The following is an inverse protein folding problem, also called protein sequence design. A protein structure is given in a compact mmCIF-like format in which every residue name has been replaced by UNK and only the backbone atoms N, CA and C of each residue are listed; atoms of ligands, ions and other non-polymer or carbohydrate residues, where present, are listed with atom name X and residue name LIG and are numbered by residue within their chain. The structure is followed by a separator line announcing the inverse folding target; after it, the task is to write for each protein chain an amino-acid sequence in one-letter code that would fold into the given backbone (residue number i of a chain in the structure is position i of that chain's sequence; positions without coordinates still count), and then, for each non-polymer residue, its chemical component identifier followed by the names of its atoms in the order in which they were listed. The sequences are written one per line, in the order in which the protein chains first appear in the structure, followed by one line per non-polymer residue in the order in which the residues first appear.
data_IF_654470003482
#
_entry.id   IF_654470003482
#
_cell.length_a   1.000
_cell.length_b   1.000
_cell.length_c   1.000
_cell.angle_alpha   90.00
_cell.angle_beta   90.00
_cell.angle_gamma   90.00
#
_symmetry.space_group_name_H-M   'P 1'
#
loop_
_entity.id
_entity.type
_entity.pdbx_description
1 polymer ?
#
# COMPACT_ATOMS: atom_id res chain seq x y z
N UNK A 1 -12.22 8.56 29.16
CA UNK A 1 -13.26 9.32 28.64
C UNK A 1 -14.38 9.86 29.61
N UNK A 2 -14.53 9.40 30.35
CA UNK A 2 -15.84 10.26 31.66
C UNK A 2 -15.20 11.69 31.47
N UNK A 3 -13.63 12.19 31.63
CA UNK A 3 -13.45 13.62 31.75
C UNK A 3 -13.24 14.37 30.63
N UNK A 4 -13.57 14.11 29.14
CA UNK A 4 -14.22 14.90 27.92
C UNK A 4 -15.24 15.12 27.95
N UNK A 5 -16.35 14.58 28.60
CA UNK A 5 -17.76 14.37 28.81
C UNK A 5 -18.15 15.47 30.10
N UNK A 6 -17.30 15.35 31.61
CA UNK A 6 -17.48 16.09 31.99
C UNK A 6 -16.93 17.95 31.80
N UNK A 7 -15.94 17.92 30.89
CA UNK A 7 -15.65 19.01 29.83
C UNK A 7 -16.59 19.75 29.32
N UNK A 8 -17.45 18.78 28.89
CA UNK A 8 -18.47 19.56 27.34
C UNK A 8 -19.71 19.70 28.26
N UNK A 9 -19.73 19.54 29.98
CA UNK A 9 -20.74 20.10 30.22
C UNK A 9 -20.31 21.03 31.16
N UNK A 10 -19.14 21.20 31.84
CA UNK A 10 -18.79 22.29 32.71
C UNK A 10 -18.36 24.05 31.11
N UNK A 11 -19.37 23.53 29.94
CA UNK A 11 -19.29 24.54 28.95
C UNK A 11 -17.80 24.27 28.16
N UNK A 12 -16.69 24.09 27.80
CA UNK A 12 -15.68 23.47 27.42
C UNK A 12 -16.04 22.96 26.36
N UNK A 13 -15.59 23.99 25.22
CA UNK A 13 -15.36 23.91 23.97
C UNK A 13 -14.90 22.68 23.36
N UNK A 14 -15.17 21.66 22.32
CA UNK A 14 -14.31 20.71 21.42
C UNK A 14 -14.59 20.77 20.06
N UNK A 15 -14.69 22.25 19.85
CA UNK A 15 -14.13 22.36 18.23
C UNK A 15 -13.26 22.24 17.35
N UNK A 16 -12.22 21.79 17.98
CA UNK A 16 -10.63 21.49 17.50
C UNK A 16 -9.82 20.84 18.06
N UNK A 17 -8.47 19.99 17.99
CA UNK A 17 -7.58 19.20 18.39
C UNK A 17 -7.19 20.20 19.48
N UNK A 18 -7.65 21.22 19.21
CA UNK A 18 -6.44 22.51 20.45
C UNK A 18 -7.18 22.55 21.29
N UNK A 19 -8.38 22.50 21.64
CA UNK A 19 -9.60 22.54 22.94
C UNK A 19 -9.73 21.32 23.80
N UNK A 20 -9.12 20.19 23.27
CA UNK A 20 -8.75 18.97 23.97
C UNK A 20 -8.28 19.34 25.56
N UNK A 21 -8.37 19.31 26.77
CA UNK A 21 -8.12 19.43 28.29
C UNK A 21 -6.56 18.83 27.98
N UNK A 22 -5.50 19.57 28.71
CA UNK A 22 -4.11 18.94 28.90
C UNK A 22 -3.94 17.67 30.25
N UNK A 23 -5.35 17.63 30.96
CA UNK A 23 -5.59 16.32 31.98
C UNK A 23 -5.98 15.33 31.36
N UNK A 24 -6.20 15.23 29.91
CA UNK A 24 -7.13 14.01 29.19
C UNK A 24 -5.71 13.93 28.07
N UNK A 25 -5.07 14.69 27.84
CA UNK A 25 -3.84 14.39 26.81
C UNK A 25 -2.57 13.77 27.47
N UNK A 26 -2.62 14.51 28.89
CA UNK A 26 -1.40 13.82 29.93
C UNK A 26 -2.17 12.06 30.63
N UNK A 27 -3.00 11.97 30.31
CA UNK A 27 -3.75 10.74 30.98
C UNK A 27 -3.63 9.92 29.56
N UNK A 28 -4.13 9.89 28.22
CA UNK A 28 -3.42 9.10 27.19
C UNK A 28 -2.26 9.09 27.31
N UNK A 29 -1.09 10.15 26.96
CA UNK A 29 0.30 9.60 27.03
C UNK A 29 1.05 8.84 28.44
N UNK A 30 0.02 8.83 29.44
CA UNK A 30 0.20 7.88 30.33
C UNK A 30 0.09 6.37 30.06
N UNK A 31 -1.54 6.30 29.51
CA UNK A 31 -1.73 5.18 29.24
C UNK A 31 -1.14 4.56 27.93
N UNK A 32 -0.91 5.34 27.10
CA UNK A 32 0.47 4.64 26.28
C UNK A 32 1.59 4.13 26.84
N UNK A 33 2.32 4.84 27.40
CA UNK A 33 3.33 3.91 27.97
C UNK A 33 3.35 2.84 28.96
N UNK A 34 1.96 3.19 29.74
CA UNK A 34 1.79 1.78 30.27
C UNK A 34 1.45 0.59 29.32
N UNK A 35 0.58 0.57 28.54
CA UNK A 35 0.75 -0.22 27.42
C UNK A 35 1.93 -0.93 26.50
N UNK A 36 2.94 0.31 26.68
CA UNK A 36 3.78 -0.41 25.98
C UNK A 36 5.01 -0.94 26.96
N UNK A 37 4.65 -0.31 28.35
CA UNK A 37 5.69 -0.93 29.32
C UNK A 37 5.10 -2.77 29.17
N UNK A 38 3.64 -2.66 29.54
CA UNK A 38 2.65 -4.13 29.90
C UNK A 38 3.40 -5.30 28.18
N UNK A 39 2.93 -4.53 27.11
CA UNK A 39 3.87 -5.16 26.01
C UNK A 39 4.61 -5.49 26.40
N UNK A 40 5.91 -4.77 26.90
CA UNK A 40 7.52 -5.21 26.87
C UNK A 40 7.49 -6.69 28.16
N UNK A 41 6.82 -6.29 29.35
CA UNK A 41 6.52 -7.30 29.73
C UNK A 41 6.05 -8.87 29.60
N UNK A 42 5.59 -8.63 28.04
CA UNK A 42 4.81 -9.93 27.57
C UNK A 42 6.04 -10.36 26.53
N UNK A 43 7.32 -9.94 27.04
CA UNK A 43 8.63 -10.77 26.15
C UNK A 43 9.40 -11.66 26.91
N UNK A 44 9.23 -11.58 27.85
CA UNK A 44 9.91 -12.31 28.64
C UNK A 44 9.90 -13.05 29.69
N UNK A 45 9.53 -14.78 29.69
CA UNK A 45 9.96 -15.54 30.50
C UNK A 45 9.05 -15.54 31.60
N UNK A 46 8.24 -16.41 32.03
CA UNK A 46 7.98 -17.54 33.17
C UNK A 46 7.53 -18.33 32.66
N UNK A 47 8.47 -19.51 33.45
CA UNK A 47 7.72 -20.89 33.20
C UNK A 47 6.73 -21.22 33.89
N UNK A 48 6.16 -22.27 33.72
CA UNK A 48 4.88 -23.38 34.05
C UNK A 48 3.83 -23.94 33.20
N UNK A 49 4.65 -25.35 32.88
CA UNK A 49 3.73 -26.31 32.83
C UNK A 49 3.12 -27.06 31.86
N UNK A 50 3.86 -27.73 31.28
CA UNK A 50 2.76 -28.59 29.52
C UNK A 50 3.62 -28.57 28.33
N UNK A 51 4.13 -30.17 27.84
CA UNK A 51 4.61 -30.46 26.84
C UNK A 51 5.69 -29.69 25.70
N UNK A 52 6.62 -30.72 25.72
CA UNK A 52 7.94 -30.14 24.87
C UNK A 52 6.72 -30.28 23.24
N UNK A 53 6.59 -29.24 22.46
CA UNK A 53 6.95 -29.21 21.29
C UNK A 53 7.72 -29.53 20.50
N UNK A 54 7.77 -30.72 19.24
CA UNK A 54 9.17 -30.87 18.32
C UNK A 54 9.29 -29.56 17.74
N UNK A 55 10.91 -29.52 17.54
CA UNK A 55 11.12 -28.54 16.32
C UNK A 55 10.33 -28.84 15.22
N UNK A 56 9.46 -28.10 14.36
CA UNK A 56 9.28 -28.40 13.24
C UNK A 56 10.45 -27.89 12.39
N UNK A 57 10.97 -28.47 11.53
CA UNK A 57 12.36 -28.65 10.70
C UNK A 57 11.45 -28.81 9.11
N UNK A 58 11.88 -27.55 9.09
CA UNK A 58 10.74 -27.33 7.26
C UNK A 58 11.91 -27.47 5.97
N UNK A 59 11.97 -28.69 5.56
CA UNK A 59 12.94 -29.08 4.48
C UNK A 59 12.37 -28.78 3.15
N UNK A 60 13.05 -27.33 2.52
CA UNK A 60 12.78 -26.84 1.50
C UNK A 60 13.78 -27.41 0.20
N UNK A 61 12.90 -28.34 -0.56
CA UNK A 61 13.38 -29.60 -1.35
C UNK A 61 13.33 -28.70 -2.59
N UNK A 62 14.20 -27.05 -3.03
CA UNK A 62 14.98 -26.68 -4.35
C UNK A 62 14.41 -28.08 -5.22
N UNK A 63 13.13 -27.73 -5.92
CA UNK A 63 13.22 -29.02 -7.28
C UNK A 63 13.96 -28.33 -8.14
N UNK A 64 15.10 -28.81 -8.52
CA UNK A 64 16.35 -28.68 -9.59
C UNK A 64 15.50 -29.52 -10.64
N UNK A 65 15.38 -28.59 -11.67
CA UNK A 65 14.88 -29.28 -12.93
C UNK A 65 15.82 -30.14 -13.76
N UNK A 66 15.75 -31.23 -13.80
CA UNK A 66 16.24 -32.16 -14.61
C UNK A 66 16.37 -31.88 -15.68
N UNK A 67 17.53 -31.82 -16.51
CA UNK A 67 17.65 -31.48 -18.21
C UNK A 67 17.40 -32.44 -18.22
N UNK A 68 16.45 -33.05 -19.51
CA UNK A 68 16.08 -33.98 -20.30
C UNK A 68 16.06 -33.50 -21.85
N UNK A 69 17.16 -33.71 -22.76
CA UNK A 69 17.16 -33.45 -24.17
C UNK A 69 15.71 -34.20 -24.99
N UNK A 70 14.81 -33.76 -25.36
CA UNK A 70 14.33 -33.91 -26.60
C UNK A 70 14.10 -32.53 -27.63
N UNK A 71 14.88 -32.67 -29.26
CA UNK A 71 15.42 -31.70 -29.65
C UNK A 71 14.21 -31.38 -31.04
N UNK A 72 13.89 -29.96 -31.16
CA UNK A 72 13.23 -29.95 -32.72
C UNK A 72 12.00 -28.97 -32.75
N UNK A 73 12.46 -28.00 -32.22
CA UNK A 73 11.61 -26.90 -33.03
C UNK A 73 11.52 -25.90 -32.63
N UNK A 74 12.17 -24.46 -33.07
CA UNK A 74 12.28 -23.29 -32.08
C UNK A 74 11.69 -22.28 -31.43
N UNK A 75 11.31 -21.86 -30.16
CA UNK A 75 10.13 -20.87 -29.90
C UNK A 75 11.36 -19.81 -30.12
N UNK A 76 10.30 -18.70 -30.52
CA UNK A 76 10.94 -17.44 -30.15
C UNK A 76 11.60 -17.07 -28.94
N UNK A 77 12.78 -16.16 -29.13
CA UNK A 77 13.05 -15.45 -27.46
C UNK A 77 11.87 -15.55 -26.37
N UNK A 78 11.37 -15.78 -25.58
CA UNK A 78 10.93 -15.36 -24.12
C UNK A 78 11.32 -14.26 -23.96
N UNK A 79 10.89 -12.74 -24.26
CA UNK A 79 11.08 -11.62 -23.48
C UNK A 79 11.57 -11.56 -22.69
N UNK A 80 12.82 -11.09 -22.11
CA UNK A 80 13.19 -10.80 -20.74
C UNK A 80 11.99 -10.60 -19.53
N UNK A 81 11.42 -11.34 -18.90
CA UNK A 81 10.36 -11.48 -17.90
C UNK A 81 11.26 -10.05 -16.78
N UNK A 82 11.47 -8.88 -17.26
CA UNK A 82 11.36 -8.06 -16.32
C UNK A 82 10.82 -7.95 -15.02
N UNK A 83 11.69 -8.75 -13.78
CA UNK A 83 11.01 -8.52 -12.37
C UNK A 83 11.44 -7.45 -12.39
N UNK A 84 9.77 -6.60 -12.25
CA UNK A 84 10.22 -5.54 -12.13
C UNK A 84 9.72 -5.32 -10.55
N UNK A 85 10.76 -4.52 -9.93
CA UNK A 85 11.33 -4.43 -8.01
C UNK A 85 9.73 -4.27 -7.90
N UNK A 86 9.51 -4.82 -6.26
CA UNK A 86 8.45 -4.40 -5.70
C UNK A 86 7.90 -2.86 -5.27
N UNK A 87 7.11 -1.98 -6.20
CA UNK A 87 6.99 -0.44 -5.47
C UNK A 87 6.09 -0.58 -4.18
N UNK A 88 6.96 -0.02 -3.57
CA UNK A 88 7.04 0.53 -1.77
C UNK A 88 6.36 2.32 -2.06
N UNK A 89 4.85 2.04 -2.25
CA UNK A 89 4.36 3.20 -2.04
C UNK A 89 3.44 3.23 -0.46
N UNK A 90 3.59 4.26 -0.32
CA UNK A 90 3.12 4.46 0.92
C UNK A 90 2.03 5.20 1.31
N UNK A 91 1.39 5.08 2.24
CA UNK A 91 0.18 4.85 2.28
C UNK A 91 -1.03 3.87 2.54
N UNK A 92 -2.57 3.88 2.29
CA UNK A 92 -3.50 3.39 1.89
C UNK A 92 -3.12 3.47 0.46
N UNK A 93 -3.79 2.18 0.02
CA UNK A 93 -3.85 1.10 -1.69
C UNK A 93 -4.81 1.98 -2.20
N UNK A 94 -6.37 2.29 -1.64
CA UNK A 94 -7.32 2.94 -2.15
C UNK A 94 -6.72 4.63 -2.65
N UNK A 95 -6.28 5.08 -1.50
CA UNK A 95 -5.49 6.69 -1.11
C UNK A 95 -4.63 6.17 -2.48
N UNK A 96 -3.75 5.73 -2.82
CA UNK A 96 -2.62 6.03 -3.65
C UNK A 96 -3.61 5.85 -5.34
N UNK A 97 -4.28 5.08 -5.23
CA UNK A 97 -5.29 5.10 -6.56
C UNK A 97 -5.84 6.48 -6.99
N UNK A 98 -6.32 6.76 -6.24
CA UNK A 98 -7.04 8.19 -6.52
C UNK A 98 -6.00 9.34 -6.02
N UNK A 99 -4.77 9.51 -5.60
CA UNK A 99 -3.80 10.56 -5.77
C UNK A 99 -2.88 10.34 -7.65
N UNK A 100 -2.73 9.10 -7.79
CA UNK A 100 -2.71 8.43 -8.97
C UNK A 100 -3.02 9.36 -9.93
N UNK A 101 -4.25 8.83 -10.20
CA UNK A 101 -5.40 9.31 -10.80
C UNK A 101 -5.47 10.90 -10.88
N UNK A 102 -5.56 11.83 -9.90
CA UNK A 102 -5.30 13.09 -9.49
C UNK A 102 -3.97 13.74 -10.40
N UNK A 103 -2.82 13.24 -10.23
CA UNK A 103 -1.45 12.70 -11.14
C UNK A 103 -1.01 12.75 -12.49
N UNK A 104 -2.40 11.88 -12.86
CA UNK A 104 -2.38 11.91 -14.45
C UNK A 104 -3.45 12.97 -15.05
N UNK A 105 -4.52 13.11 -14.56
CA UNK A 105 -5.11 14.04 -14.84
C UNK A 105 -4.42 15.54 -14.64
N UNK A 106 -3.25 15.61 -13.80
CA UNK A 106 -2.82 16.80 -13.94
C UNK A 106 -1.79 17.34 -15.05
N UNK A 107 -1.71 16.15 -15.88
CA UNK A 107 -0.85 16.29 -17.27
C UNK A 107 -1.82 16.40 -18.49
N UNK A 108 -3.22 16.65 -18.61
CA UNK A 108 -3.37 16.99 -19.45
C UNK A 108 -5.03 17.78 -19.42
N UNK A 109 -5.38 19.06 -20.22
CA UNK A 109 -6.24 19.93 -20.08
C UNK A 109 -7.64 19.75 -20.42
N UNK A 110 -7.17 18.50 -21.63
CA UNK A 110 -8.48 18.01 -22.19
C UNK A 110 -9.70 17.37 -21.01
N UNK A 111 -10.82 17.82 -20.74
CA UNK A 111 -11.59 17.03 -19.57
C UNK A 111 -12.25 15.51 -20.26
N UNK A 112 -12.62 15.30 -21.78
CA UNK A 112 -12.75 13.59 -21.70
C UNK A 112 -11.75 12.91 -21.74
N UNK A 113 -10.59 13.39 -21.55
CA UNK A 113 -8.96 12.37 -21.02
C UNK A 113 -8.89 12.16 -19.69
N UNK A 114 -9.52 13.59 -19.29
CA UNK A 114 -9.68 13.54 -17.61
C UNK A 114 -10.46 12.97 -16.61
N UNK A 115 -11.63 12.45 -17.62
CA UNK A 115 -12.69 11.88 -17.02
C UNK A 115 -12.11 10.28 -17.39
N UNK A 116 -11.75 9.96 -18.25
CA UNK A 116 -11.15 8.92 -19.34
C UNK A 116 -10.13 8.06 -17.98
N UNK A 117 -9.14 9.26 -17.34
CA UNK A 117 -8.06 8.15 -16.46
C UNK A 117 -9.02 8.01 -15.22
N UNK A 118 -10.28 9.29 -14.53
CA UNK A 118 -10.96 8.75 -13.52
C UNK A 118 -11.79 7.54 -13.84
N UNK A 119 -12.37 7.04 -14.86
CA UNK A 119 -12.89 6.10 -14.94
C UNK A 119 -11.78 4.91 -14.82
N UNK A 120 -10.52 5.20 -14.99
CA UNK A 120 -9.54 4.00 -15.12
C UNK A 120 -9.39 3.79 -13.40
N UNK A 121 -9.31 4.54 -12.73
CA UNK A 121 -9.52 4.48 -11.37
C UNK A 121 -10.36 3.69 -10.64
N UNK A 122 -11.52 3.97 -11.06
CA UNK A 122 -12.72 3.42 -10.61
C UNK A 122 -13.29 2.20 -10.85
N UNK A 123 -12.96 1.40 -12.29
CA UNK A 123 -12.22 0.28 -12.89
C UNK A 123 -11.53 -0.27 -11.66
N UNK A 124 -10.35 0.19 -11.09
CA UNK A 124 -9.59 -0.23 -10.18
C UNK A 124 -9.59 -0.89 -9.21
N UNK A 125 -10.78 0.26 -8.72
CA UNK A 125 -10.83 0.12 -6.75
C UNK A 125 -12.25 -0.72 -7.03
N UNK A 126 -13.14 -0.47 -8.14
CA UNK A 126 -14.33 -1.65 -8.23
C UNK A 126 -14.00 -3.41 -8.50
N UNK A 127 -12.52 -3.47 -9.29
CA UNK A 127 -12.09 -4.90 -9.03
C UNK A 127 -10.97 -4.97 -7.77
N UNK A 128 -10.66 -3.96 -6.85
CA UNK A 128 -9.86 -4.18 -6.05
C UNK A 128 -8.40 -4.52 -6.46
N UNK A 129 -7.93 -3.77 -7.29
CA UNK A 129 -7.02 -3.50 -8.06
C UNK A 129 -6.11 -2.71 -7.46
N UNK A 130 -4.80 -2.84 -7.15
CA UNK A 130 -3.83 -1.55 -6.78
C UNK A 130 -2.65 -1.29 -7.52
N UNK A 131 -1.97 0.02 -7.62
CA UNK A 131 -1.09 0.29 -8.37
C UNK A 131 0.09 -0.68 -8.17
N UNK A 132 0.66 -1.35 -7.22
CA UNK A 132 1.92 -2.25 -7.32
C UNK A 132 0.94 -3.64 -8.48
N UNK A 133 -0.14 -4.16 -8.39
CA UNK A 133 -0.27 -5.27 -9.25
C UNK A 133 -0.85 -5.03 -10.45
N UNK A 134 -1.17 -3.77 -10.62
CA UNK A 134 -0.83 -3.12 -12.03
C UNK A 134 0.38 -2.86 -12.63
N UNK A 135 0.93 -2.55 -12.04
CA UNK A 135 2.37 -2.02 -12.46
C UNK A 135 3.49 -3.70 -12.56
N UNK A 136 3.68 -4.47 -11.65
CA UNK A 136 3.46 -5.98 -11.82
C UNK A 136 3.36 -6.69 -13.37
N UNK A 137 2.21 -6.46 -13.16
CA UNK A 137 1.75 -7.34 -14.50
C UNK A 137 2.11 -6.59 -16.22
N UNK A 138 2.24 -4.99 -15.86
CA UNK A 138 2.00 -4.18 -17.19
C UNK A 138 1.33 -4.14 -18.27
N UNK A 139 0.04 -5.24 -17.84
CA UNK A 139 -0.76 -5.21 -19.20
C UNK A 139 -2.28 -4.18 -18.83
N UNK A 140 -2.28 -3.58 -20.54
CA UNK A 140 -3.17 -2.29 -20.48
C UNK A 140 -4.17 -3.26 -20.94
N UNK A 141 -4.65 -4.44 -21.39
CA UNK A 141 -5.02 -5.10 -21.77
C UNK A 141 -6.75 -5.18 -21.05
N UNK A 142 -6.83 -5.41 -20.29
CA UNK A 142 -7.75 -5.62 -18.91
C UNK A 142 -8.55 -4.14 -18.90
N UNK A 143 -7.94 -3.11 -18.86
CA UNK A 143 -8.63 -1.86 -19.12
C UNK A 143 -9.03 -1.86 -20.22
N UNK A 144 -8.57 -2.58 -21.44
CA UNK A 144 -9.43 -2.06 -22.62
C UNK A 144 -10.31 -2.98 -22.94
N UNK A 145 -10.10 -3.87 -22.19
CA UNK A 145 -11.24 -5.05 -22.39
C UNK A 145 -12.75 -4.15 -21.18
N UNK A 146 -12.86 -3.41 -20.35
CA UNK A 146 -12.86 -2.78 -19.72
C UNK A 146 -13.86 -1.59 -20.62
N UNK A 147 -13.64 -1.30 -21.73
CA UNK A 147 -13.74 -0.25 -22.61
C UNK A 147 -12.94 0.89 -22.74
N UNK A 148 -11.79 1.14 -22.26
CA UNK A 148 -10.95 2.39 -21.64
C UNK A 148 -10.24 2.20 -22.91
N UNK A 149 -10.13 3.44 -23.60
CA UNK A 149 -9.52 4.19 -24.71
C UNK A 149 -7.79 3.46 -24.39
N UNK A 150 -7.35 2.43 -25.74
CA UNK A 150 -5.81 2.01 -25.85
C UNK A 150 -4.82 3.30 -25.52
N UNK A 151 -5.12 4.54 -25.60
CA UNK A 151 -4.11 5.18 -25.37
C UNK A 151 -3.71 5.60 -23.79
N UNK A 152 -5.06 5.67 -23.58
CA UNK A 152 -5.16 6.03 -21.78
C UNK A 152 -4.34 5.04 -21.19
N UNK A 153 -5.31 3.86 -21.36
CA UNK A 153 -4.90 2.18 -20.61
C UNK A 153 -3.26 2.27 -20.55
N UNK A 154 -2.95 2.40 -22.11
CA UNK A 154 -1.43 2.44 -22.17
C UNK A 154 -0.57 3.43 -20.98
N UNK A 155 -1.00 4.40 -21.04
CA UNK A 155 -0.12 5.70 -20.21
C UNK A 155 -0.46 5.44 -19.01
N UNK A 156 -1.41 4.90 -18.76
CA UNK A 156 -1.49 5.12 -17.25
C UNK A 156 -1.22 3.58 -16.76
N UNK A 157 -0.85 1.99 -16.97
CA UNK A 157 -0.37 1.41 -16.27
C UNK A 157 1.75 2.55 -16.89
N UNK A 158 1.95 2.70 -17.76
CA UNK A 158 3.39 2.89 -18.50
C UNK A 158 3.94 3.69 -17.41
N UNK A 159 3.43 5.05 -16.72
CA UNK A 159 3.36 5.75 -16.01
C UNK A 159 3.78 6.15 -14.44
N UNK A 160 3.01 4.69 -13.73
CA UNK A 160 2.87 4.57 -12.21
C UNK A 160 4.73 4.61 -11.69
N UNK A 161 5.32 4.01 -12.37
CA UNK A 161 6.92 3.59 -11.90
C UNK A 161 7.54 5.34 -11.58
N UNK A 162 7.01 5.95 -13.04
CA UNK A 162 7.18 7.48 -12.85
C UNK A 162 6.47 8.53 -11.57
N UNK A 163 5.59 8.14 -11.27
CA UNK A 163 4.71 8.88 -9.93
C UNK A 163 5.76 8.51 -9.01
N UNK A 164 5.76 6.84 -8.76
CA UNK A 164 6.52 6.66 -7.71
C UNK A 164 7.75 7.24 -7.29
N UNK A 165 8.28 6.98 -8.38
CA UNK A 165 9.70 7.95 -8.26
C UNK A 165 9.73 9.40 -7.97
N UNK A 166 8.10 9.88 -7.94
CA UNK A 166 8.57 11.25 -7.65
C UNK A 166 7.93 11.52 -6.49
N UNK A 167 6.61 10.94 -6.08
CA UNK A 167 6.31 10.79 -4.69
C UNK A 167 7.37 9.94 -3.51
N UNK A 168 8.48 9.48 -3.62
CA UNK A 168 9.86 9.40 -2.98
C UNK A 168 10.54 10.28 -2.61
N UNK A 169 11.04 11.11 -3.98
CA UNK A 169 11.45 12.49 -3.52
C UNK A 169 10.75 13.28 -3.21
N UNK A 170 9.56 13.47 -2.94
CA UNK A 170 8.97 14.39 -1.93
C UNK A 170 9.14 14.29 -0.63
N UNK A 171 8.25 12.79 -0.46
CA UNK A 171 8.79 12.56 0.82
C UNK A 171 10.24 12.53 1.81
N UNK A 172 11.11 12.31 0.78
CA UNK A 172 12.54 12.60 1.35
C UNK A 172 13.09 14.04 1.79
N UNK A 173 12.03 14.81 0.81
CA UNK A 173 12.34 16.45 0.83
C UNK A 173 11.57 16.88 2.31
N UNK A 174 10.84 16.58 2.38
CA UNK A 174 9.95 16.71 3.70
C UNK A 174 10.53 16.42 4.63
N UNK A 175 11.25 15.44 5.04
CA UNK A 175 11.85 14.33 6.61
C UNK A 175 12.91 15.28 6.65
N UNK A 176 13.76 16.25 5.35
CA UNK A 176 14.78 17.06 5.75
C UNK A 176 14.63 18.48 6.51
N UNK A 177 13.51 18.81 6.55
CA UNK A 177 12.88 20.05 7.07
C UNK A 177 12.45 20.16 8.47
#
# INVERSE_FOLDING_TARGET
MKRLISHVEEGGILESHKDVPEAVRDELYREEEQKLVRNKRKGGQAVGTGAPYPPININVVSSRPTAHEIDLSAPRAPGELQVLSPLDIPGPRDLAVDEYGEWQMSKVDNEVLKHAFREVCDVMLENGLDLEQVYKDQDPKFFIEKGVKIGIARRFVEDIGKWVKNVKKAVSVCETL
#
